data_IF_420515113795
#
_entry.id   IF_420515113795
#
_cell.length_a   1.000
_cell.length_b   1.000
_cell.length_c   1.000
_cell.angle_alpha   90.00
_cell.angle_beta   90.00
_cell.angle_gamma   90.00
#
_symmetry.space_group_name_H-M   'P 1'
#
loop_
_entity.id
_entity.type
_entity.pdbx_description
1 polymer ?
#
# COMPACT_ATOMS: atom_id res chain seq x y z
N UNK A 1 -4.98 6.54 13.56
CA UNK A 1 -4.05 5.62 12.76
C UNK A 1 -4.67 4.12 12.94
N UNK A 2 -5.71 4.07 14.22
CA UNK A 2 -5.91 2.01 14.19
C UNK A 2 -6.34 1.45 13.45
N UNK A 3 -7.11 1.81 12.25
CA UNK A 3 -7.91 1.47 11.30
C UNK A 3 -6.41 0.45 10.58
N UNK A 4 -5.51 1.10 10.03
CA UNK A 4 -4.56 0.34 9.34
C UNK A 4 -4.22 -0.63 9.64
N UNK A 5 -3.73 -1.01 10.89
CA UNK A 5 -3.05 -1.90 11.85
C UNK A 5 -4.16 -3.40 11.83
N UNK A 6 -4.93 -2.63 12.17
CA UNK A 6 -6.08 -3.70 12.81
C UNK A 6 -6.54 -4.63 11.52
N UNK A 7 -6.87 -3.69 10.66
CA UNK A 7 -6.69 -4.20 8.94
C UNK A 7 -5.55 -5.21 8.80
N UNK A 8 -4.63 -4.73 8.82
CA UNK A 8 -3.36 -5.20 8.11
C UNK A 8 -3.08 -6.57 9.75
N UNK A 9 -3.71 -6.97 10.64
CA UNK A 9 -4.07 -7.88 11.51
C UNK A 9 -4.07 -9.11 10.62
N UNK A 10 -5.87 -8.63 10.54
CA UNK A 10 -7.02 -9.35 9.91
C UNK A 10 -6.22 -9.92 8.86
N UNK A 11 -5.40 -9.67 7.78
CA UNK A 11 -5.37 -10.06 6.45
C UNK A 11 -4.92 -11.32 6.76
N UNK A 12 -3.47 -11.88 7.67
CA UNK A 12 -2.88 -13.37 7.55
C UNK A 12 -3.93 -14.36 7.70
N UNK A 13 -4.85 -14.40 8.38
CA UNK A 13 -5.75 -15.71 8.34
C UNK A 13 -7.41 -15.62 7.45
N UNK A 14 -7.40 -14.05 6.92
CA UNK A 14 -8.50 -13.75 5.96
C UNK A 14 -8.37 -14.70 5.18
N UNK A 15 -9.80 -15.57 4.59
CA UNK A 15 -10.07 -15.93 3.60
C UNK A 15 -10.26 -14.97 2.09
N UNK A 16 -10.16 -15.13 0.82
CA UNK A 16 -9.68 -14.14 -0.48
C UNK A 16 -10.97 -13.53 -0.26
N UNK A 17 -12.27 -13.45 0.12
CA UNK A 17 -13.53 -12.51 0.23
C UNK A 17 -13.77 -11.53 1.09
N UNK A 18 -12.82 -12.09 2.18
CA UNK A 18 -11.94 -10.89 3.49
C UNK A 18 -11.29 -10.69 3.03
N UNK A 19 -10.24 -10.84 2.67
CA UNK A 19 -9.20 -9.78 2.14
C UNK A 19 -9.28 -8.95 1.09
N UNK A 20 -10.52 -8.92 0.11
CA UNK A 20 -11.20 -7.89 -0.70
C UNK A 20 -11.82 -7.21 -0.28
N UNK A 21 -12.71 -7.26 0.52
CA UNK A 21 -13.12 -6.31 1.72
C UNK A 21 -12.58 -5.34 2.61
N UNK A 22 -11.76 -5.91 2.80
CA UNK A 22 -10.61 -4.95 3.86
C UNK A 22 -9.63 -4.16 2.81
N UNK A 23 -9.39 -4.79 1.76
CA UNK A 23 -8.39 -4.02 0.49
C UNK A 23 -9.43 -3.06 0.44
N UNK A 24 -10.85 -3.13 -0.16
CA UNK A 24 -12.01 -2.30 -0.52
C UNK A 24 -12.27 -1.26 0.69
N UNK A 25 -12.10 -1.45 2.03
CA UNK A 25 -11.95 -0.45 2.91
C UNK A 25 -11.04 0.43 2.80
N UNK A 26 -10.06 0.11 2.53
CA UNK A 26 -8.98 0.74 2.57
C UNK A 26 -8.83 1.89 1.83
N UNK A 27 -9.01 1.07 0.75
CA UNK A 27 -9.08 2.19 -0.89
C UNK A 27 -10.08 3.52 -0.18
N UNK A 28 -11.48 2.95 0.58
CA UNK A 28 -12.52 4.02 0.31
C UNK A 28 -12.14 5.10 1.41
N UNK A 29 -11.05 4.97 1.95
CA UNK A 29 -10.47 5.81 2.77
C UNK A 29 -9.75 6.80 1.83
N UNK A 30 -9.38 6.52 0.90
CA UNK A 30 -8.58 7.21 0.03
C UNK A 30 -6.78 7.69 0.41
N UNK A 31 -6.78 9.15 0.15
CA UNK A 31 -5.81 9.39 0.58
C UNK A 31 -5.47 9.74 2.06
N UNK A 32 -6.46 9.85 3.37
CA UNK A 32 -6.29 9.68 4.47
C UNK A 32 -5.35 8.80 4.95
N UNK A 33 -5.24 7.39 4.42
CA UNK A 33 -4.53 6.49 4.91
C UNK A 33 -2.77 6.18 4.61
N UNK A 34 -3.28 6.75 2.65
CA UNK A 34 -1.65 6.56 2.39
C UNK A 34 -0.68 6.89 3.46
N UNK A 35 -0.04 8.06 4.03
CA UNK A 35 1.21 8.10 4.85
C UNK A 35 1.39 6.95 5.58
N UNK A 36 0.31 6.11 6.14
CA UNK A 36 0.61 5.38 7.28
C UNK A 36 0.63 3.74 6.09
N UNK A 37 0.05 3.13 4.93
CA UNK A 37 0.41 2.70 4.31
C UNK A 37 1.71 2.43 3.58
N UNK A 38 2.15 3.70 3.08
CA UNK A 38 3.65 3.44 2.75
C UNK A 38 4.41 3.48 3.77
N UNK A 39 3.82 3.38 4.84
CA UNK A 39 5.03 3.65 5.99
C UNK A 39 5.16 1.87 6.66
N UNK A 40 4.01 1.43 6.82
CA UNK A 40 3.97 0.27 6.62
C UNK A 40 4.66 -1.04 5.42
N UNK A 41 4.24 -0.63 4.57
CA UNK A 41 4.61 -1.15 3.02
C UNK A 41 6.65 -1.30 2.71
N UNK A 42 6.78 -0.19 3.69
CA UNK A 42 8.76 -0.72 4.13
C UNK A 42 9.53 -1.86 4.94
N UNK A 43 8.08 -2.35 5.88
CA UNK A 43 8.53 -3.43 7.20
C UNK A 43 8.13 -4.84 6.28
N UNK A 44 6.93 -4.48 6.50
CA UNK A 44 5.41 -5.89 6.12
C UNK A 44 5.95 -6.77 4.80
N UNK A 45 5.73 -7.74 5.22
CA UNK A 45 6.23 -9.03 4.35
C UNK A 45 5.00 -9.39 4.06
N UNK A 46 4.90 -10.63 2.73
CA UNK A 46 4.23 -11.73 2.70
C UNK A 46 2.55 -10.81 1.92
N UNK A 47 1.66 -11.71 2.56
CA UNK A 47 0.58 -11.58 1.94
C UNK A 47 -0.21 -9.60 2.54
N UNK A 48 0.07 -9.09 3.61
CA UNK A 48 0.01 -7.94 4.29
C UNK A 48 0.70 -6.95 2.87
N UNK A 49 1.82 -7.08 2.54
CA UNK A 49 2.70 -6.60 1.71
C UNK A 49 1.88 -6.30 0.42
N UNK A 50 1.10 -6.97 -0.13
CA UNK A 50 0.49 -7.51 -1.16
C UNK A 50 -0.37 -6.40 -1.29
N UNK A 51 -1.81 -6.86 -0.11
CA UNK A 51 -2.41 -5.49 -0.36
C UNK A 51 -2.63 -4.50 0.02
N UNK A 52 -1.50 -4.02 0.46
CA UNK A 52 -0.90 -2.58 0.71
C UNK A 52 -0.69 -1.97 -0.74
N UNK A 53 0.61 -2.83 -1.29
CA UNK A 53 0.87 -2.68 -2.55
C UNK A 53 -0.35 -2.21 -3.44
N UNK A 54 -1.27 -3.11 -3.54
CA UNK A 54 -2.20 -3.24 -4.39
C UNK A 54 -3.71 -2.11 -4.05
N UNK A 55 -3.57 -1.46 -2.60
CA UNK A 55 -4.52 -0.45 -2.15
C UNK A 55 -3.85 0.80 -2.95
N UNK A 56 -2.69 1.05 -2.47
CA UNK A 56 -1.86 1.49 -2.80
C UNK A 56 -1.78 2.17 -4.37
N UNK A 57 -1.81 1.36 -5.36
CA UNK A 57 -2.45 1.58 -6.77
C UNK A 57 -3.63 2.36 -7.02
N UNK A 58 -4.19 0.89 -6.89
CA UNK A 58 -5.85 1.64 -6.89
C UNK A 58 -6.16 2.99 -5.96
N UNK A 59 -5.66 3.46 -4.75
CA UNK A 59 -5.81 4.91 -4.66
C UNK A 59 -5.00 6.08 -5.38
N UNK A 60 -4.03 5.14 -6.09
CA UNK A 60 -3.93 6.10 -7.41
C UNK A 60 -2.67 7.27 -6.60
N UNK A 61 -2.83 8.31 -7.87
CA UNK A 61 -2.39 9.93 -7.73
C UNK A 61 -1.29 9.66 -6.63
N UNK A 62 -2.63 10.20 -5.64
CA UNK A 62 -2.66 10.61 -4.08
C UNK A 62 -1.14 9.72 -3.13
N UNK A 63 -1.08 8.76 -3.76
CA UNK A 63 0.39 7.49 -3.44
C UNK A 63 1.38 8.34 -3.68
N UNK A 64 1.56 8.84 -4.85
CA UNK A 64 3.08 9.14 -5.58
C UNK A 64 3.96 10.03 -4.92
N UNK A 65 3.92 10.96 -4.29
CA UNK A 65 4.22 11.94 -3.76
C UNK A 65 4.82 10.87 -2.34
N UNK A 66 4.23 10.50 -1.57
CA UNK A 66 4.81 9.42 -0.28
C UNK A 66 5.70 8.37 -1.02
N UNK A 67 5.50 7.82 -1.91
CA UNK A 67 6.48 6.80 -2.08
C UNK A 67 7.74 7.08 -2.98
N UNK A 68 7.54 8.35 -3.76
CA UNK A 68 8.77 9.40 -3.52
C UNK A 68 9.49 9.26 -2.96
N UNK A 69 8.75 9.73 -1.57
CA UNK A 69 9.76 10.47 -0.39
C UNK A 69 10.62 9.00 0.29
N UNK A 70 9.25 7.93 0.39
CA UNK A 70 10.50 6.78 0.78
C UNK A 70 11.20 5.90 0.39
N UNK A 71 11.25 6.69 -1.11
CA UNK A 71 11.82 5.90 -2.04
C UNK A 71 13.30 6.94 -2.43
N UNK A 72 13.37 8.09 -1.46
CA UNK A 72 14.77 8.89 -1.11
C UNK A 72 15.34 8.75 0.28
N UNK A 73 14.16 8.16 1.18
CA UNK A 73 14.52 8.17 2.20
C UNK A 73 15.02 6.60 2.69
N UNK A 74 14.68 5.88 2.11
CA UNK A 74 14.97 4.48 1.98
C UNK A 74 15.52 3.41 0.74
N UNK A 75 16.93 3.35 0.21
CA UNK A 75 17.14 2.49 -0.80
C UNK A 75 16.60 1.53 -0.88
N UNK A 76 17.05 0.69 0.35
CA UNK A 76 15.97 -0.79 0.15
C UNK A 76 14.48 -0.95 -0.66
N UNK A 77 13.68 0.11 -0.61
CA UNK A 77 12.79 0.56 -0.85
C UNK A 77 12.42 1.25 -2.23
N UNK A 78 13.72 1.38 -2.54
CA UNK A 78 13.49 2.45 -3.80
C UNK A 78 12.93 2.07 -5.19
N UNK A 79 13.74 0.29 -5.45
CA UNK A 79 12.67 -0.43 -6.81
C UNK A 79 11.37 -0.27 -6.46
N UNK A 80 10.76 -0.78 -5.26
CA UNK A 80 9.28 -0.75 -5.03
C UNK A 80 8.24 0.48 -4.87
N UNK A 81 8.70 1.29 -5.08
CA UNK A 81 8.13 2.80 -5.09
C UNK A 81 8.09 3.24 -6.25
N UNK A 82 9.31 2.80 -7.18
CA UNK A 82 9.38 3.02 -8.28
C UNK A 82 8.28 2.33 -9.12
N UNK A 83 8.22 0.68 -8.61
CA UNK A 83 6.99 0.18 -9.57
C UNK A 83 6.25 0.56 -9.45
N UNK A 84 5.69 0.96 -8.13
CA UNK A 84 4.27 1.09 -7.81
C UNK A 84 3.95 2.42 -8.61
N UNK A 85 4.76 3.27 -8.27
CA UNK A 85 4.41 4.84 -9.20
C UNK A 85 4.61 4.61 -10.35
N UNK A 86 4.77 3.24 -11.52
CA UNK A 86 4.67 3.04 -12.92
C UNK A 86 3.77 2.41 -12.97
N UNK A 87 2.92 1.34 -12.09
CA UNK A 87 1.46 0.92 -12.15
C UNK A 87 0.26 1.92 -11.73
N UNK A 88 0.81 3.07 -10.94
CA UNK A 88 -0.23 4.11 -10.71
C UNK A 88 -0.55 5.11 -12.23
N UNK A 89 0.65 5.38 -12.69
CA UNK A 89 0.89 6.01 -13.73
C UNK A 89 0.87 5.29 -15.15
N UNK A 90 0.53 4.07 -15.69
CA UNK A 90 0.00 3.34 -16.61
C UNK A 90 1.47 3.38 -17.08
N UNK A 91 2.51 3.23 -16.90
CA UNK A 91 3.86 3.62 -17.46
C UNK A 91 4.27 1.97 -17.34
N UNK A 92 4.65 1.03 -18.20
CA UNK A 92 4.82 -0.13 -18.45
C UNK A 92 6.47 -0.22 -17.91
N UNK A 93 6.37 -1.03 -16.71
CA UNK A 93 8.00 -0.75 -15.74
C UNK A 93 9.52 -1.58 -16.58
#
# INVERSE_FOLDING_TARGET
MHLVDEILCKLETADNTTKNQLENKLVEQGSAVVPALVDKLQSISGVKRGVVAMTLIRIGEASVEYLRRAASDNKDFEWVAKYLISEIQGIAA
#
